data_IF_666287420484
#
_entry.id   IF_666287420484
#
_cell.length_a   1.000
_cell.length_b   1.000
_cell.length_c   1.000
_cell.angle_alpha   90.00
_cell.angle_beta   90.00
_cell.angle_gamma   90.00
#
_symmetry.space_group_name_H-M   'P 1'
#
loop_
_entity.id
_entity.type
_entity.pdbx_description
1 polymer ?
#
# COMPACT_ATOMS: atom_id res chain seq x y z
N UNK A 1 -25.28 -20.10 15.92
CA UNK A 1 -24.80 -18.43 15.24
C UNK A 1 -23.40 -19.15 15.13
N UNK A 2 -21.82 -18.72 16.33
CA UNK A 2 -20.85 -18.72 15.72
C UNK A 2 -20.32 -20.22 15.42
N UNK A 3 -20.32 -21.39 15.70
CA UNK A 3 -20.55 -22.38 15.08
C UNK A 3 -20.85 -22.65 13.72
N UNK A 4 -21.75 -21.84 13.49
CA UNK A 4 -22.34 -22.52 11.77
C UNK A 4 -21.19 -21.19 11.17
N UNK A 5 -21.31 -20.46 11.54
CA UNK A 5 -19.99 -19.43 10.68
C UNK A 5 -18.59 -20.03 10.39
N UNK A 6 -18.29 -20.71 11.79
CA UNK A 6 -17.13 -21.71 11.52
C UNK A 6 -17.36 -22.54 10.37
N UNK A 7 -18.19 -23.63 10.28
CA UNK A 7 -18.69 -24.73 9.69
C UNK A 7 -18.87 -23.98 7.90
N UNK A 8 -18.85 -22.59 7.85
CA UNK A 8 -19.49 -22.24 6.72
C UNK A 8 -18.13 -21.83 6.30
N UNK A 9 -17.32 -20.96 7.01
CA UNK A 9 -15.96 -20.26 6.65
C UNK A 9 -14.97 -21.65 5.97
N UNK A 10 -14.87 -22.81 6.64
CA UNK A 10 -14.54 -24.00 6.15
C UNK A 10 -14.81 -24.61 4.92
N UNK A 11 -16.42 -24.89 4.80
CA UNK A 11 -17.16 -25.17 3.19
C UNK A 11 -16.38 -24.21 2.08
N UNK A 12 -15.84 -22.77 2.76
CA UNK A 12 -15.40 -22.07 1.41
C UNK A 12 -13.68 -21.89 1.44
N UNK A 13 -13.40 -23.12 2.09
CA UNK A 13 -11.54 -23.25 2.23
C UNK A 13 -11.15 -21.67 3.47
N UNK A 14 -11.82 -21.25 3.80
CA UNK A 14 -11.20 -20.10 4.98
C UNK A 14 -11.12 -20.78 6.24
N UNK A 15 -9.98 -19.96 7.07
CA UNK A 15 -9.57 -20.10 8.75
C UNK A 15 -10.88 -20.29 8.91
N UNK A 16 -11.41 -21.10 10.15
CA UNK A 16 -12.66 -20.75 10.99
C UNK A 16 -11.64 -20.27 12.45
N UNK A 17 -11.10 -19.89 12.66
CA UNK A 17 -9.90 -19.57 13.84
C UNK A 17 -9.12 -18.99 13.53
N UNK A 18 -8.26 -18.05 14.43
CA UNK A 18 -6.93 -17.48 14.26
C UNK A 18 -5.62 -18.75 14.69
N UNK A 19 -4.62 -18.98 14.22
CA UNK A 19 -3.20 -19.81 14.75
C UNK A 19 -2.92 -19.47 16.14
N UNK A 20 -3.55 -19.80 17.09
CA UNK A 20 -2.87 -19.50 18.50
C UNK A 20 -2.27 -21.09 18.73
N UNK A 21 -1.40 -21.36 17.56
CA UNK A 21 -0.35 -22.63 18.23
C UNK A 21 1.34 -21.53 17.94
N UNK A 22 0.85 -20.58 17.10
CA UNK A 22 1.98 -19.59 17.22
C UNK A 22 3.10 -20.00 15.78
N UNK A 23 2.66 -20.30 14.82
CA UNK A 23 3.35 -21.35 14.28
C UNK A 23 4.16 -20.41 13.38
N UNK A 24 5.61 -20.66 13.46
CA UNK A 24 6.52 -19.92 12.84
C UNK A 24 6.47 -19.86 11.18
N UNK A 25 6.13 -18.60 10.51
CA UNK A 25 6.16 -18.83 8.90
C UNK A 25 7.74 -19.21 8.23
N UNK A 26 7.58 -20.32 7.75
CA UNK A 26 8.55 -20.22 6.51
C UNK A 26 9.11 -19.50 6.01
N UNK A 27 8.29 -18.48 5.54
CA UNK A 27 8.75 -17.23 4.47
C UNK A 27 9.07 -15.90 5.22
N UNK A 28 10.17 -15.64 4.25
CA UNK A 28 10.92 -14.44 4.49
C UNK A 28 11.07 -13.19 3.48
N UNK A 29 11.20 -12.12 3.73
CA UNK A 29 11.33 -11.26 2.47
C UNK A 29 12.64 -11.36 2.42
N UNK A 30 13.32 -10.43 1.45
CA UNK A 30 14.06 -10.68 0.42
C UNK A 30 15.36 -10.20 0.46
N UNK A 31 15.42 -9.19 1.91
CA UNK A 31 16.18 -8.99 2.90
C UNK A 31 16.39 -9.75 4.01
N UNK A 32 15.72 -11.24 4.17
CA UNK A 32 16.13 -12.13 5.24
C UNK A 32 14.72 -12.04 6.54
N UNK A 33 14.27 -10.73 6.42
CA UNK A 33 13.65 -10.15 7.99
C UNK A 33 12.31 -11.35 7.78
N UNK A 34 11.76 -11.55 8.65
CA UNK A 34 10.39 -11.98 9.14
C UNK A 34 9.41 -11.05 9.05
N UNK A 35 9.38 -10.18 9.36
CA UNK A 35 8.07 -8.78 9.39
C UNK A 35 8.83 -7.54 9.11
N UNK A 36 8.26 -6.78 8.47
CA UNK A 36 8.33 -5.09 8.69
C UNK A 36 7.58 -4.57 9.70
N UNK A 37 8.17 -3.49 9.98
CA UNK A 37 7.76 -2.49 10.94
C UNK A 37 7.88 -1.10 9.89
N UNK A 38 5.76 -1.06 9.93
CA UNK A 38 5.54 0.36 9.23
C UNK A 38 5.37 1.37 10.21
N UNK A 39 6.17 2.41 9.70
CA UNK A 39 6.36 4.02 10.50
C UNK A 39 5.29 4.63 9.10
N UNK A 40 5.01 6.06 10.13
CA UNK A 40 4.20 7.09 9.09
C UNK A 40 4.16 8.17 9.18
N UNK A 41 5.74 8.72 9.21
CA UNK A 41 6.26 9.82 8.83
C UNK A 41 5.50 10.74 8.11
N UNK A 42 5.60 12.05 7.97
CA UNK A 42 4.92 13.07 7.25
C UNK A 42 5.74 14.08 6.51
N UNK A 43 7.07 14.53 7.14
CA UNK A 43 7.79 15.57 6.73
C UNK A 43 9.61 14.87 7.00
N UNK A 44 10.39 15.82 5.68
CA UNK A 44 11.31 15.26 6.05
C UNK A 44 11.94 14.98 7.62
N UNK A 45 12.57 15.76 8.50
CA UNK A 45 12.75 16.43 9.44
C UNK A 45 12.06 14.56 10.64
N UNK A 46 10.85 14.52 9.97
CA UNK A 46 10.04 12.99 10.51
C UNK A 46 10.95 11.76 10.55
N UNK A 47 11.58 11.85 8.81
CA UNK A 47 12.35 10.71 8.37
C UNK A 47 13.48 10.34 9.08
N UNK A 48 13.89 11.73 9.39
CA UNK A 48 15.68 11.76 9.82
C UNK A 48 15.38 11.06 11.19
N UNK A 49 14.41 11.65 12.04
CA UNK A 49 14.10 11.64 13.32
C UNK A 49 14.33 10.52 13.39
N UNK A 50 13.40 9.66 12.59
CA UNK A 50 12.68 8.28 13.24
C UNK A 50 13.98 7.34 12.77
N UNK A 51 14.82 7.23 11.57
CA UNK A 51 16.37 6.82 11.35
C UNK A 51 16.95 6.47 12.12
N UNK A 52 16.98 8.16 12.77
CA UNK A 52 18.03 8.17 14.40
C UNK A 52 17.55 7.63 15.29
N UNK A 53 15.87 7.60 15.57
CA UNK A 53 15.74 7.16 17.40
C UNK A 53 16.14 5.18 16.79
N UNK A 54 15.76 4.84 15.41
CA UNK A 54 15.61 3.46 14.81
C UNK A 54 17.11 3.32 15.06
N UNK A 55 18.00 3.62 15.03
CA UNK A 55 19.37 3.42 15.41
C UNK A 55 19.47 3.02 16.17
N UNK A 56 19.46 4.25 17.34
CA UNK A 56 19.47 4.48 18.72
C UNK A 56 18.91 3.39 19.62
N UNK A 57 18.10 2.75 19.19
CA UNK A 57 17.23 1.97 20.03
C UNK A 57 17.59 0.75 19.55
N UNK A 58 18.14 0.26 18.26
CA UNK A 58 18.31 -1.26 17.56
C UNK A 58 16.78 -1.43 17.06
N UNK A 59 16.22 -0.39 16.40
CA UNK A 59 14.75 -0.88 15.95
C UNK A 59 14.65 -0.50 14.81
N UNK A 60 14.94 -1.84 13.84
CA UNK A 60 14.60 -1.65 12.55
C UNK A 60 13.63 -1.07 11.81
N UNK A 61 14.01 0.32 10.93
CA UNK A 61 13.27 1.36 9.41
C UNK A 61 13.50 0.34 8.93
N UNK A 62 12.56 -0.53 8.36
CA UNK A 62 12.21 -1.15 7.06
C UNK A 62 11.31 -0.81 6.29
N UNK A 63 10.34 0.38 6.19
CA UNK A 63 9.28 0.97 6.02
C UNK A 63 8.46 2.03 6.30
N UNK A 64 8.51 3.27 5.71
CA UNK A 64 7.89 3.93 5.58
C UNK A 64 6.43 4.28 4.54
N UNK A 65 5.39 4.52 5.40
CA UNK A 65 3.81 5.14 4.82
C UNK A 65 3.44 6.40 4.98
N UNK A 66 4.38 7.32 3.70
CA UNK A 66 3.76 9.09 3.87
C UNK A 66 2.18 9.12 3.42
N UNK A 67 1.49 9.49 4.67
CA UNK A 67 0.07 9.42 4.57
C UNK A 67 -0.49 10.90 3.75
N UNK A 68 0.27 12.11 4.36
CA UNK A 68 -0.01 13.32 3.86
C UNK A 68 0.03 13.19 2.80
N UNK A 69 0.60 12.41 1.83
CA UNK A 69 0.86 12.11 0.39
C UNK A 69 1.48 12.97 -0.62
N UNK A 70 0.93 12.50 -1.61
CA UNK A 70 2.07 13.25 -2.97
C UNK A 70 1.66 14.52 -3.24
N UNK A 71 0.07 15.24 -3.01
CA UNK A 71 -0.88 16.36 -3.44
C UNK A 71 0.32 17.23 -2.14
N UNK A 72 0.71 17.35 -0.92
CA UNK A 72 1.34 18.37 -0.57
C UNK A 72 2.61 18.69 -0.59
N UNK A 73 3.56 17.35 -0.64
CA UNK A 73 5.31 17.76 -1.28
C UNK A 73 5.03 18.30 -2.71
N UNK A 74 6.14 19.31 -2.67
CA UNK A 74 6.97 19.50 -3.52
C UNK A 74 7.26 18.55 -4.37
N UNK A 75 7.65 18.24 -6.00
CA UNK A 75 8.59 17.88 -6.42
C UNK A 75 10.09 17.48 -5.61
N UNK A 76 10.44 18.56 -4.90
CA UNK A 76 11.65 18.28 -4.58
C UNK A 76 11.52 17.81 -3.16
N UNK A 77 10.70 18.24 -2.26
CA UNK A 77 10.14 17.30 -1.40
C UNK A 77 10.40 15.84 -1.41
N UNK A 78 9.56 15.39 -2.51
CA UNK A 78 9.03 14.28 -3.10
C UNK A 78 10.85 13.24 -3.26
N UNK A 79 11.62 14.16 -4.10
CA UNK A 79 12.52 13.63 -4.73
C UNK A 79 13.67 13.43 -3.58
N UNK A 80 13.77 14.29 -2.59
CA UNK A 80 15.00 14.45 -1.15
C UNK A 80 14.47 13.15 0.00
N UNK A 81 12.69 13.20 -0.25
CA UNK A 81 12.23 11.54 0.57
C UNK A 81 12.37 10.42 -0.23
N UNK A 82 12.55 10.14 -1.28
CA UNK A 82 13.10 9.09 -1.86
C UNK A 82 14.34 8.98 -2.51
N UNK A 83 15.04 9.79 -2.15
CA UNK A 83 16.28 9.38 -2.03
C UNK A 83 17.12 9.32 -0.56
N UNK A 84 16.15 9.71 0.71
CA UNK A 84 16.64 9.68 1.82
C UNK A 84 16.13 8.06 2.28
N UNK A 85 15.37 7.90 2.04
CA UNK A 85 14.74 6.26 2.05
C UNK A 85 15.61 5.19 1.01
N UNK A 86 16.39 5.76 -0.26
CA UNK A 86 17.02 4.56 -0.98
C UNK A 86 18.42 4.63 -0.50
N UNK A 87 19.13 5.59 0.48
CA UNK A 87 20.41 5.55 0.76
C UNK A 87 20.37 4.46 1.92
N UNK A 88 18.96 4.67 3.16
CA UNK A 88 18.51 4.31 3.88
C UNK A 88 18.62 2.54 3.68
N UNK A 89 18.03 2.39 2.99
CA UNK A 89 17.55 0.89 2.25
C UNK A 89 15.95 0.55 2.74
N UNK A 90 15.23 1.74 3.14
CA UNK A 90 13.97 1.72 3.23
C UNK A 90 12.94 2.26 2.56
N UNK A 91 12.17 0.97 2.76
CA UNK A 91 10.72 1.25 1.30
C UNK A 91 9.67 1.95 1.75
N UNK A 92 10.04 3.09 1.08
CA UNK A 92 8.99 4.21 0.73
C UNK A 92 7.75 4.19 -0.07
N UNK A 93 6.30 4.00 0.71
CA UNK A 93 5.03 4.12 -0.33
C UNK A 93 4.32 5.85 0.19
N UNK A 94 4.45 6.38 -1.12
CA UNK A 94 3.30 7.68 -0.77
C UNK A 94 1.57 7.20 -0.64
N UNK A 95 1.17 7.42 -0.38
CA UNK A 95 -0.57 7.89 -1.06
C UNK A 95 -0.74 9.06 -1.56
N UNK A 96 -1.39 8.74 -2.73
CA UNK A 96 -2.41 9.90 -3.38
C UNK A 96 -3.15 10.10 -2.78
N UNK A 97 -3.67 11.46 -2.83
CA UNK A 97 -4.58 11.96 -1.96
C UNK A 97 -6.09 11.52 -1.89
N UNK A 98 -6.37 10.94 -0.90
CA UNK A 98 -7.82 10.70 -0.20
C UNK A 98 -8.87 10.82 -0.92
N UNK A 99 -9.14 11.56 -2.13
CA UNK A 99 -10.72 12.23 -2.35
C UNK A 99 -11.04 13.41 -1.54
N UNK A 100 -10.05 14.45 -1.07
CA UNK A 100 -10.50 15.45 -0.50
C UNK A 100 -11.03 16.34 -1.93
N UNK A 101 -12.21 16.31 -2.28
CA UNK A 101 -13.39 16.80 -2.65
C UNK A 101 -13.40 17.90 -2.20
N UNK A 102 -13.15 19.39 -2.77
CA UNK A 102 -13.35 20.31 -1.95
C UNK A 102 -14.83 21.31 -2.19
N UNK A 103 -15.35 20.28 -3.30
CA UNK A 103 -17.02 20.27 -2.95
C UNK A 103 -17.62 18.81 -2.80
N UNK A 104 -16.79 17.96 -2.26
CA UNK A 104 -17.43 16.85 -1.13
C UNK A 104 -18.42 17.58 -0.27
N UNK A 105 -19.50 18.04 -0.93
CA UNK A 105 -20.83 18.74 0.38
C UNK A 105 -21.74 17.25 0.90
N UNK A 106 -21.18 16.22 1.21
CA UNK A 106 -21.73 15.41 1.78
C UNK A 106 -21.77 15.43 3.07
N UNK A 107 -22.62 14.44 4.02
CA UNK A 107 -22.65 14.63 5.35
C UNK A 107 -21.99 14.16 5.56
N UNK A 108 -20.53 13.11 5.57
CA UNK A 108 -19.49 12.65 6.21
C UNK A 108 -18.23 14.00 6.15
N UNK A 109 -18.03 14.94 5.18
CA UNK A 109 -17.07 16.03 5.52
C UNK A 109 -17.72 16.90 5.52
N UNK A 110 -19.11 17.03 6.57
CA UNK A 110 -19.26 18.60 7.21
C UNK A 110 -19.53 17.40 8.92
N UNK A 111 -18.95 16.41 9.02
CA UNK A 111 -19.17 15.65 10.35
C UNK A 111 -17.57 15.47 10.59
N UNK A 112 -16.55 15.91 9.55
CA UNK A 112 -15.37 15.50 9.88
C UNK A 112 -14.57 14.04 9.52
N UNK A 113 -15.68 13.15 8.82
CA UNK A 113 -15.71 11.68 8.55
C UNK A 113 -14.74 11.20 7.68
N UNK A 114 -13.78 10.73 7.35
CA UNK A 114 -13.21 10.41 6.22
C UNK A 114 -14.10 9.47 5.30
N UNK A 115 -14.30 10.26 4.07
CA UNK A 115 -15.08 9.20 3.43
C UNK A 115 -14.14 7.78 2.66
N UNK A 116 -14.42 6.25 2.94
CA UNK A 116 -14.16 5.51 3.56
C UNK A 116 -13.07 5.01 2.09
N UNK A 117 -11.61 5.83 1.98
CA UNK A 117 -10.58 5.42 1.37
C UNK A 117 -11.03 5.94 -0.23
N UNK A 118 -12.19 6.16 -0.92
CA UNK A 118 -13.01 6.00 -2.13
C UNK A 118 -13.13 7.27 -2.80
N UNK A 119 -12.39 7.24 -4.22
CA UNK A 119 -12.57 8.30 -5.21
C UNK A 119 -13.82 8.59 -5.61
N UNK A 120 -14.64 9.44 -5.24
CA UNK A 120 -15.76 10.24 -5.83
C UNK A 120 -15.49 10.72 -7.56
N UNK A 121 -15.84 10.74 -8.69
CA UNK A 121 -16.52 11.52 -9.89
C UNK A 121 -14.98 11.00 -10.95
N UNK A 122 -15.42 11.22 -11.96
CA UNK A 122 -13.99 10.82 -13.29
C UNK A 122 -13.15 12.29 -12.70
N UNK A 123 -13.53 13.65 -12.69
CA UNK A 123 -12.33 14.24 -12.36
C UNK A 123 -11.14 13.95 -11.21
N UNK A 124 -11.85 13.46 -10.11
CA UNK A 124 -10.84 13.16 -9.43
C UNK A 124 -10.03 11.35 -9.32
N UNK A 125 -10.58 10.78 -9.78
CA UNK A 125 -10.00 10.01 -10.38
C UNK A 125 -9.02 10.42 -11.43
N UNK A 126 -8.91 10.99 -12.43
CA UNK A 126 -7.78 11.52 -13.30
C UNK A 126 -6.91 12.14 -12.30
N UNK A 127 -7.49 13.32 -11.69
CA UNK A 127 -6.47 13.80 -10.56
C UNK A 127 -5.53 12.91 -9.77
N UNK A 128 -6.34 11.76 -8.97
CA UNK A 128 -5.29 10.87 -8.40
C UNK A 128 -4.74 9.99 -8.97
N UNK A 129 -4.95 9.53 -10.54
CA UNK A 129 -4.22 9.23 -11.48
C UNK A 129 -2.99 9.82 -12.00
N UNK A 130 -3.19 10.88 -12.00
CA UNK A 130 -1.64 11.77 -12.23
C UNK A 130 -0.96 12.40 -11.29
N UNK A 131 -1.32 12.22 -10.08
CA UNK A 131 -0.36 12.34 -8.88
C UNK A 131 0.47 11.02 -8.72
N UNK A 132 -0.34 9.97 -8.85
CA UNK A 132 0.76 8.61 -9.43
C UNK A 132 1.66 8.34 -9.98
N UNK A 133 1.31 9.17 -11.23
CA UNK A 133 1.77 9.30 -12.76
C UNK A 133 3.32 10.54 -12.21
N UNK A 134 3.06 11.39 -11.68
CA UNK A 134 3.85 12.48 -11.27
C UNK A 134 4.77 12.01 -10.36
N UNK A 135 4.37 11.45 -9.05
CA UNK A 135 5.15 10.76 -8.24
C UNK A 135 6.01 9.80 -8.56
N UNK A 136 5.62 8.68 -9.36
CA UNK A 136 6.33 7.86 -10.16
C UNK A 136 7.59 8.30 -10.61
N UNK A 137 6.84 9.09 -11.95
CA UNK A 137 7.95 9.76 -12.68
C UNK A 137 9.26 10.97 -11.18
N UNK A 138 9.16 11.05 -10.60
CA UNK A 138 9.91 11.93 -9.43
C UNK A 138 10.83 10.74 -8.41
N UNK A 139 10.37 9.35 -8.86
CA UNK A 139 11.26 8.46 -8.35
C UNK A 139 9.81 7.35 -7.10
N UNK A 140 8.85 7.53 -6.54
CA UNK A 140 8.18 6.95 -5.48
C UNK A 140 7.92 5.87 -6.21
N UNK A 141 8.26 4.43 -5.73
CA UNK A 141 8.41 2.70 -6.14
C UNK A 141 7.02 2.19 -5.53
N UNK A 142 6.11 2.56 -4.56
CA UNK A 142 5.02 1.89 -3.87
C UNK A 142 3.97 3.21 -3.73
N UNK A 143 2.60 2.78 -3.91
CA UNK A 143 1.78 3.33 -3.23
C UNK A 143 0.86 3.25 -2.40
N UNK A 144 0.12 3.51 -1.59
CA UNK A 144 -0.61 3.22 -0.47
C UNK A 144 -2.04 3.42 -1.24
N UNK A 145 -2.69 2.71 -2.37
CA UNK A 145 -4.12 2.63 -2.59
C UNK A 145 -4.92 1.96 -1.96
N UNK A 146 -5.72 3.09 -1.83
CA UNK A 146 -6.82 2.43 -0.64
C UNK A 146 -8.45 2.35 -1.72
N UNK A 147 -8.40 2.63 -2.48
CA UNK A 147 -9.39 2.69 -3.43
C UNK A 147 -9.49 1.54 -4.26
N UNK A 148 -9.95 0.79 -4.58
CA UNK A 148 -10.02 -0.87 -5.05
C UNK A 148 -10.12 -0.27 -7.03
N UNK A 149 -10.85 0.69 -7.68
CA UNK A 149 -10.88 1.34 -8.83
C UNK A 149 -9.49 2.27 -9.25
N UNK A 150 -9.34 2.94 -8.24
CA UNK A 150 -7.92 3.19 -8.71
C UNK A 150 -6.67 1.94 -8.74
N UNK A 151 -6.70 1.04 -7.80
CA UNK A 151 -6.11 0.28 -8.09
C UNK A 151 -5.69 -0.65 -9.42
N UNK A 152 -7.15 -0.25 -9.77
CA UNK A 152 -7.45 -1.50 -10.89
C UNK A 152 -6.83 -0.47 -12.12
N UNK A 153 -7.16 0.63 -12.26
CA UNK A 153 -6.58 1.63 -13.33
C UNK A 153 -5.04 1.76 -13.31
N UNK A 154 -4.71 2.00 -12.33
CA UNK A 154 -2.69 1.63 -11.95
C UNK A 154 -2.58 0.45 -12.74
N UNK A 155 -3.17 -0.77 -12.19
CA UNK A 155 -2.47 -1.62 -12.81
C UNK A 155 -2.98 -1.65 -14.28
N UNK A 156 -3.90 -1.43 -14.61
CA UNK A 156 -3.94 -1.72 -15.87
C UNK A 156 -3.13 -0.38 -16.73
N UNK A 157 -2.84 0.61 -16.26
CA UNK A 157 -1.70 1.91 -16.72
C UNK A 157 -0.06 1.18 -16.72
N UNK A 158 0.13 0.20 -15.81
CA UNK A 158 1.53 -0.56 -15.80
C UNK A 158 1.66 -1.28 -16.64
N UNK A 159 0.20 -2.45 -17.21
CA UNK A 159 0.14 -3.36 -18.38
C UNK A 159 0.67 -2.21 -19.71
N UNK A 160 0.23 -1.47 -19.80
CA UNK A 160 -0.05 -0.10 -20.73
C UNK A 160 1.12 0.32 -21.21
N UNK A 161 2.52 0.31 -20.11
CA UNK A 161 3.62 1.34 -20.00
C UNK A 161 3.43 2.95 -19.58
N UNK A 162 1.64 2.73 -19.69
CA UNK A 162 1.48 4.65 -19.01
C UNK A 162 2.25 4.62 -17.19
N UNK A 163 2.49 3.80 -16.74
CA UNK A 163 2.88 4.15 -15.62
C UNK A 163 4.28 3.04 -15.36
N UNK A 164 5.63 3.03 -14.68
CA UNK A 164 6.56 2.50 -14.81
C UNK A 164 6.45 0.98 -13.92
N UNK A 165 6.55 -0.28 -14.40
CA UNK A 165 6.63 -1.31 -14.26
C UNK A 165 6.10 -1.64 -12.72
N UNK A 166 6.98 -0.85 -12.06
CA UNK A 166 7.04 -1.06 -10.54
C UNK A 166 5.87 -0.03 -9.58
N UNK A 167 5.56 0.64 -10.44
CA UNK A 167 4.63 1.49 -9.83
C UNK A 167 3.48 0.94 -9.53
N UNK A 168 2.59 1.43 -8.78
CA UNK A 168 1.55 0.34 -8.22
C UNK A 168 1.73 -0.86 -7.26
N UNK A 169 3.07 -1.15 -6.65
CA UNK A 169 3.27 -2.25 -5.53
C UNK A 169 2.70 -1.56 -4.63
N UNK A 170 1.33 -1.70 -4.25
CA UNK A 170 0.47 -1.25 -3.33
C UNK A 170 0.55 -2.23 -1.71
N UNK A 171 0.02 -1.41 -0.87
CA UNK A 171 -0.51 -2.12 0.67
C UNK A 171 -1.65 -2.95 0.10
N UNK A 172 -2.56 -3.03 -0.85
CA UNK A 172 -3.39 -3.72 -1.28
C UNK A 172 -3.05 -5.44 -2.01
N UNK A 173 -1.91 -4.76 -2.41
CA UNK A 173 -0.75 -6.31 -2.93
C UNK A 173 -0.15 -7.40 -1.67
N UNK A 174 0.34 -6.18 -0.59
CA UNK A 174 0.18 -6.98 0.57
C UNK A 174 -1.02 -7.68 1.11
N UNK A 175 -2.40 -7.17 1.15
CA UNK A 175 -3.48 -7.82 1.54
C UNK A 175 -4.07 -8.66 0.73
N UNK A 176 -3.62 -9.05 -0.44
CA UNK A 176 -3.56 -9.64 -1.93
C UNK A 176 -3.53 -10.92 -1.26
N UNK A 177 -2.28 -11.13 -0.39
CA UNK A 177 -1.72 -12.83 -0.16
C UNK A 177 -2.18 -13.30 1.18
N UNK A 178 -2.99 -12.77 2.38
CA UNK A 178 -3.38 -13.02 3.44
C UNK A 178 -4.99 -12.49 3.23
N UNK A 179 -5.53 -12.01 2.48
CA UNK A 179 -7.05 -12.22 2.75
C UNK A 179 -8.14 -13.01 2.10
N UNK A 180 -8.94 -13.59 3.11
CA UNK A 180 -9.99 -14.49 2.38
C UNK A 180 -10.44 -14.15 1.37
N UNK A 181 -10.63 -12.55 1.00
CA UNK A 181 -11.06 -11.55 0.05
C UNK A 181 -10.21 -12.39 -1.46
N UNK A 182 -8.99 -13.12 -1.31
CA UNK A 182 -8.56 -13.19 -2.41
C UNK A 182 -8.78 -14.49 -2.61
N UNK A 183 -9.13 -15.35 -1.93
CA UNK A 183 -9.64 -16.86 -2.19
C UNK A 183 -11.25 -16.89 -3.00
N UNK A 184 -12.00 -16.04 -2.07
CA UNK A 184 -13.46 -15.86 -2.52
C UNK A 184 -13.33 -15.14 -4.16
N UNK A 185 -12.55 -14.19 -4.70
CA UNK A 185 -12.43 -13.49 -5.93
C UNK A 185 -11.86 -14.32 -6.61
N UNK A 186 -11.98 -15.98 -6.44
CA UNK A 186 -11.59 -16.78 -7.63
C UNK A 186 -10.37 -17.26 -8.28
N UNK A 187 -9.45 -16.33 -7.82
CA UNK A 187 -7.73 -16.61 -8.30
C UNK A 187 -7.22 -17.40 -8.03
N UNK A 188 -5.90 -18.25 -8.28
CA UNK A 188 -5.72 -19.20 -7.75
C UNK A 188 -4.28 -18.58 -7.28
N UNK A 189 -3.86 -19.44 -6.03
CA UNK A 189 -2.68 -18.74 -5.21
C UNK A 189 -1.66 -18.83 -6.52
N UNK A 190 -0.75 -17.12 -6.56
CA UNK A 190 0.47 -17.81 -7.47
C UNK A 190 1.76 -18.40 -6.68
N UNK A 191 1.84 -19.61 -7.12
CA UNK A 191 2.96 -20.52 -6.04
C UNK A 191 4.37 -19.45 -6.52
N UNK A 192 5.05 -19.34 -5.66
CA UNK A 192 6.23 -18.94 -5.37
C UNK A 192 7.31 -19.59 -6.06
N UNK A 193 7.70 -19.30 -7.10
CA UNK A 193 9.05 -20.18 -8.04
C UNK A 193 8.35 -19.84 -9.85
N UNK A 194 7.78 -19.61 -10.11
CA UNK A 194 7.21 -19.65 -11.60
C UNK A 194 7.66 -18.23 -12.05
N UNK A 195 9.09 -17.62 -12.63
CA UNK A 195 9.02 -16.99 -13.59
C UNK A 195 8.30 -17.13 -14.60
N UNK A 196 7.57 -15.67 -15.34
CA UNK A 196 7.33 -16.33 -16.50
C UNK A 196 7.92 -16.22 -17.67
N UNK A 197 8.11 -17.04 -18.48
CA UNK A 197 9.09 -16.95 -19.62
C UNK A 197 8.99 -16.17 -20.47
N UNK A 198 9.79 -14.90 -20.15
CA UNK A 198 9.66 -13.78 -21.65
C UNK A 198 8.31 -13.32 -22.10
N UNK A 199 8.48 -12.14 -22.08
CA UNK A 199 8.04 -10.90 -22.95
C UNK A 199 8.10 -9.90 -22.37
#
# INVERSE_FOLDING_TARGET
>A
MKGEVRAYLESIDCPSRDDYDLSTSESTFPDGSDYKIELLPTSLEQYDTLIDLGEEHDVPVNKFIDVTGTVFDSDEEIREKCKRCREEGIQLLMEPEKGHDPSDVSQQMALGAMPGGTVRGVDNLVNTLAEVKRAAELGVRGFNLQDEGVLRVCLKMREDGELPGHAAEGLLGVQRRQSVVARLLGRPPRRHGQRQPGS
#
